data_IF_562594142935
#
_entry.id   IF_562594142935
#
_cell.length_a   1.000
_cell.length_b   1.000
_cell.length_c   1.000
_cell.angle_alpha   90.00
_cell.angle_beta   90.00
_cell.angle_gamma   90.00
#
_symmetry.space_group_name_H-M   'P 1'
#
loop_
_entity.id
_entity.type
_entity.pdbx_description
1 polymer ?
#
# COMPACT_ATOMS: atom_id res chain seq x y z
N UNK A 1 26.40 13.70 -5.93
CA UNK A 1 28.32 13.32 -5.00
C UNK A 1 28.48 12.59 -4.41
N UNK A 2 30.08 12.00 -4.34
CA UNK A 2 30.35 10.88 -3.67
C UNK A 2 30.91 11.31 -2.33
N UNK A 3 30.72 10.75 -1.25
CA UNK A 3 31.49 10.37 -0.26
C UNK A 3 31.88 8.53 0.02
N UNK A 4 33.49 8.82 -0.08
CA UNK A 4 33.36 7.70 0.00
C UNK A 4 32.51 6.33 -0.83
N UNK A 5 32.18 5.18 -0.28
CA UNK A 5 31.60 4.65 -1.49
C UNK A 5 29.72 5.14 -1.01
N UNK A 6 29.27 6.30 -0.45
CA UNK A 6 28.35 6.56 -0.29
C UNK A 6 27.76 7.69 -1.92
N UNK A 7 26.79 7.19 -2.42
CA UNK A 7 26.25 8.56 -2.98
C UNK A 7 24.98 9.43 -2.88
N UNK A 8 25.42 10.88 -2.53
CA UNK A 8 24.35 11.76 -2.08
C UNK A 8 23.72 12.37 -3.19
N UNK A 9 22.47 12.36 -3.30
CA UNK A 9 21.45 12.12 -4.76
C UNK A 9 20.42 13.80 -4.00
N UNK A 10 20.43 14.81 -4.76
CA UNK A 10 19.71 16.05 -4.48
C UNK A 10 18.82 16.24 -5.51
N UNK A 11 17.52 15.98 -4.83
CA UNK A 11 16.27 15.80 -5.77
C UNK A 11 15.62 17.38 -6.44
N UNK A 12 16.19 17.17 -7.88
CA UNK A 12 15.90 18.52 -8.95
C UNK A 12 14.77 19.09 -8.86
N UNK A 13 13.98 18.17 -8.47
CA UNK A 13 12.51 18.66 -8.68
C UNK A 13 12.42 19.50 -10.12
N UNK A 14 13.16 18.72 -11.33
CA UNK A 14 12.86 19.13 -12.72
C UNK A 14 13.66 18.22 -13.27
N UNK A 15 13.44 17.93 -15.09
CA UNK A 15 14.60 16.97 -15.53
C UNK A 15 15.39 17.60 -16.05
N UNK A 16 16.68 17.08 -16.09
CA UNK A 16 18.08 17.57 -16.23
C UNK A 16 18.63 16.83 -17.47
N UNK A 17 17.81 16.17 -18.27
CA UNK A 17 18.42 15.19 -19.28
C UNK A 17 19.84 14.46 -18.95
N UNK A 18 19.98 13.72 -17.75
CA UNK A 18 20.77 13.06 -17.20
C UNK A 18 20.59 11.88 -17.46
N UNK A 19 19.49 11.18 -17.89
CA UNK A 19 19.24 9.53 -18.09
C UNK A 19 18.91 8.83 -19.16
N UNK A 20 19.62 9.74 -20.00
CA UNK A 20 19.45 9.57 -21.54
C UNK A 20 20.05 8.09 -21.50
N UNK A 21 19.58 7.35 -22.62
CA UNK A 21 20.27 6.04 -23.40
C UNK A 21 21.74 6.02 -23.45
N UNK A 22 22.30 7.31 -24.14
CA UNK A 22 24.06 7.68 -24.08
C UNK A 22 24.35 7.66 -23.15
N UNK A 23 23.84 8.47 -22.04
CA UNK A 23 24.56 8.84 -20.48
C UNK A 23 24.53 6.88 -20.02
N UNK A 24 23.05 6.62 -20.01
CA UNK A 24 23.54 5.24 -19.51
C UNK A 24 24.55 3.96 -20.14
N UNK A 25 24.60 3.78 -21.35
CA UNK A 25 25.72 3.60 -21.95
C UNK A 25 27.20 3.83 -21.41
N UNK A 26 27.18 5.23 -21.12
CA UNK A 26 28.47 5.36 -20.83
C UNK A 26 28.73 4.65 -19.56
N UNK A 27 28.31 4.55 -18.95
CA UNK A 27 28.15 4.10 -17.56
C UNK A 27 29.06 2.59 -17.74
N UNK A 28 28.38 1.93 -18.52
CA UNK A 28 28.79 0.31 -18.84
C UNK A 28 29.86 0.01 -18.42
N UNK A 29 30.34 -0.82 -17.87
CA UNK A 29 31.71 -1.66 -17.74
C UNK A 29 32.43 -0.19 -17.28
N UNK A 30 32.16 0.69 -17.00
CA UNK A 30 33.14 1.58 -15.87
C UNK A 30 33.22 1.55 -14.65
N UNK A 31 34.44 2.10 -14.27
CA UNK A 31 34.68 1.90 -12.44
C UNK A 31 34.21 3.23 -12.12
N UNK A 32 33.78 3.24 -10.71
CA UNK A 32 33.15 4.51 -10.44
C UNK A 32 33.98 5.77 -10.65
N UNK A 33 35.45 5.64 -10.48
CA UNK A 33 36.21 6.48 -10.49
C UNK A 33 36.75 7.14 -12.10
N UNK A 34 36.09 6.71 -13.18
CA UNK A 34 36.66 6.92 -14.14
C UNK A 34 35.28 7.86 -14.53
N UNK A 35 34.09 8.41 -14.05
CA UNK A 35 32.91 8.95 -14.69
C UNK A 35 32.11 9.88 -13.39
N UNK A 36 31.74 10.79 -13.71
CA UNK A 36 31.47 11.70 -12.95
C UNK A 36 30.08 11.27 -11.98
N UNK A 37 30.06 11.44 -10.32
CA UNK A 37 28.87 10.72 -9.80
C UNK A 37 27.77 10.42 -10.31
N UNK A 38 27.12 9.11 -10.36
CA UNK A 38 25.84 9.51 -11.11
C UNK A 38 25.25 7.82 -10.01
N UNK A 39 23.49 7.86 -10.34
CA UNK A 39 23.27 6.68 -9.78
C UNK A 39 23.25 5.27 -10.20
N UNK A 40 23.51 5.56 -11.67
CA UNK A 40 24.09 4.43 -12.68
C UNK A 40 25.56 3.71 -12.14
N UNK A 41 26.47 4.43 -11.73
CA UNK A 41 27.26 4.00 -11.08
C UNK A 41 27.54 3.06 -9.85
N UNK A 42 26.39 3.31 -9.18
CA UNK A 42 25.80 2.75 -7.66
C UNK A 42 25.45 1.39 -8.56
N UNK A 43 24.81 1.07 -9.67
CA UNK A 43 23.86 -0.08 -10.32
C UNK A 43 24.81 -0.90 -10.63
N UNK A 44 25.83 0.14 -11.67
CA UNK A 44 27.25 -0.79 -12.04
C UNK A 44 27.79 -1.73 -11.25
N UNK A 45 28.31 -0.84 -10.07
CA UNK A 45 29.12 -1.79 -9.07
C UNK A 45 28.51 -2.53 -8.57
N UNK A 46 27.12 -2.55 -8.28
CA UNK A 46 26.37 -3.16 -7.44
C UNK A 46 26.75 -5.18 -8.54
N UNK A 47 25.94 -4.81 -9.83
CA UNK A 47 25.58 -5.80 -10.79
C UNK A 47 27.32 -6.72 -10.90
N UNK A 48 27.77 -5.88 -11.50
CA UNK A 48 29.60 -6.07 -11.59
C UNK A 48 30.06 -6.95 -10.26
N UNK A 49 29.70 -6.62 -9.18
CA UNK A 49 30.05 -7.46 -7.98
C UNK A 49 29.11 -8.63 -7.92
N UNK A 50 27.58 -8.88 -8.12
CA UNK A 50 26.99 -9.67 -8.02
C UNK A 50 27.59 -10.92 -9.51
N UNK A 51 27.82 -10.54 -10.22
CA UNK A 51 28.73 -11.32 -11.54
C UNK A 51 30.09 -11.88 -10.77
N UNK A 52 30.62 -10.93 -10.45
CA UNK A 52 32.37 -11.15 -10.23
C UNK A 52 32.74 -11.88 -9.16
N UNK A 53 31.80 -11.97 -8.12
CA UNK A 53 31.72 -12.85 -6.96
C UNK A 53 30.48 -13.89 -6.41
N UNK A 54 29.91 -13.65 -7.47
CA UNK A 54 28.59 -14.50 -7.00
C UNK A 54 27.76 -14.42 -5.81
N UNK A 55 27.68 -13.26 -5.04
CA UNK A 55 27.47 -12.61 -4.09
C UNK A 55 26.19 -11.72 -3.80
N UNK A 56 25.18 -11.63 -3.23
CA UNK A 56 24.09 -10.94 -3.20
C UNK A 56 24.31 -9.60 -3.28
N UNK A 57 23.64 -8.63 -3.42
CA UNK A 57 23.73 -7.14 -3.67
C UNK A 57 22.32 -6.63 -3.09
N UNK A 58 22.68 -5.22 -1.86
CA UNK A 58 21.59 -4.41 -1.47
C UNK A 58 22.21 -3.07 -2.27
N UNK A 59 21.17 -2.63 -2.35
CA UNK A 59 21.39 -0.66 -2.36
C UNK A 59 20.11 -0.59 -1.63
N UNK A 60 20.76 0.47 -0.60
CA UNK A 60 19.98 1.00 0.45
C UNK A 60 19.52 2.54 0.06
N UNK A 61 18.47 2.89 -0.39
CA UNK A 61 18.03 4.28 -0.89
C UNK A 61 17.49 5.27 0.46
N UNK A 62 17.85 6.29 1.17
CA UNK A 62 17.55 6.30 2.41
C UNK A 62 17.16 7.86 1.98
N UNK A 63 16.02 8.82 2.43
CA UNK A 63 15.77 9.89 2.44
C UNK A 63 14.32 10.90 3.08
N UNK A 64 14.44 11.86 3.39
CA UNK A 64 12.84 12.44 3.30
C UNK A 64 11.94 12.54 2.73
N UNK A 65 10.24 12.15 3.08
CA UNK A 65 9.34 12.38 1.82
C UNK A 65 9.47 13.37 0.63
N UNK A 66 9.75 12.99 -0.29
CA UNK A 66 9.89 14.18 -1.55
C UNK A 66 10.99 14.00 -2.03
N UNK A 67 11.85 13.21 -1.15
CA UNK A 67 13.74 13.22 -1.30
C UNK A 67 14.49 12.51 -2.68
N UNK A 68 13.17 11.49 -3.58
CA UNK A 68 13.62 11.06 -4.85
C UNK A 68 14.09 10.03 -4.51
N UNK A 69 13.74 9.07 -3.45
CA UNK A 69 13.88 7.72 -3.48
C UNK A 69 13.51 6.52 -4.52
N UNK A 70 12.07 7.05 -4.63
CA UNK A 70 11.12 5.88 -6.05
C UNK A 70 11.82 6.78 -6.57
N UNK A 71 12.71 7.71 -7.74
CA UNK A 71 13.13 7.59 -8.83
C UNK A 71 14.71 7.54 -8.74
N UNK A 72 15.12 7.06 -7.80
CA UNK A 72 16.50 6.98 -7.55
C UNK A 72 16.44 5.06 -7.66
N UNK A 73 15.02 4.70 -7.48
CA UNK A 73 14.88 3.02 -7.51
C UNK A 73 15.02 2.39 -8.84
N UNK A 74 13.37 4.20 -9.23
CA UNK A 74 13.62 3.56 -11.12
C UNK A 74 15.00 3.64 -11.73
N UNK A 75 15.74 4.27 -11.92
CA UNK A 75 16.33 4.51 -12.47
C UNK A 75 18.14 3.37 -12.25
N UNK A 76 17.79 3.03 -11.31
CA UNK A 76 18.77 1.27 -10.74
C UNK A 76 18.23 0.48 -11.82
N UNK A 77 16.81 0.09 -11.72
CA UNK A 77 16.35 -1.08 -12.15
C UNK A 77 16.15 -0.80 -13.88
N UNK A 78 15.99 0.78 -14.37
CA UNK A 78 16.58 0.46 -15.82
C UNK A 78 17.58 0.55 -16.08
N UNK A 79 18.96 1.59 -15.44
CA UNK A 79 20.66 0.74 -15.39
C UNK A 79 20.79 -0.64 -15.69
N UNK A 80 20.20 -2.28 -14.64
CA UNK A 80 20.23 -3.18 -14.11
C UNK A 80 19.05 -3.79 -15.81
N UNK A 81 18.23 -3.26 -15.72
CA UNK A 81 17.76 -3.97 -17.22
C UNK A 81 18.76 -3.25 -18.31
N UNK A 82 19.10 -2.50 -18.69
CA UNK A 82 20.53 -2.56 -19.73
C UNK A 82 21.41 -3.19 -20.12
N UNK A 83 22.04 -3.35 -18.41
CA UNK A 83 23.39 -4.02 -19.11
C UNK A 83 23.22 -5.17 -18.44
N UNK A 84 22.15 -5.85 -17.96
CA UNK A 84 22.18 -7.30 -17.74
C UNK A 84 21.35 -8.55 -18.77
N UNK A 85 22.05 -7.87 -20.04
CA UNK A 85 22.45 -8.23 -21.43
C UNK A 85 20.90 -9.69 -21.40
N UNK A 86 19.82 -9.59 -22.12
CA UNK A 86 19.34 -10.72 -22.74
C UNK A 86 18.16 -10.10 -24.36
N UNK A 87 18.59 -10.49 -25.07
CA UNK A 87 18.01 -10.59 -26.19
C UNK A 87 16.14 -11.48 -25.37
N UNK A 88 16.05 -12.06 -24.64
CA UNK A 88 15.02 -12.55 -23.99
C UNK A 88 13.80 -11.24 -23.23
N UNK A 89 13.16 -10.83 -24.28
CA UNK A 89 12.33 -10.02 -23.57
C UNK A 89 11.83 -10.03 -22.05
N UNK A 90 12.12 -11.07 -21.19
CA UNK A 90 11.75 -10.84 -19.90
C UNK A 90 12.05 -10.22 -18.63
N UNK A 91 13.43 -9.06 -19.08
CA UNK A 91 13.86 -8.43 -17.87
C UNK A 91 12.57 -7.18 -18.02
N UNK A 92 12.42 -6.76 -19.65
CA UNK A 92 11.55 -5.76 -19.83
C UNK A 92 10.21 -6.39 -19.44
N UNK A 93 9.76 -7.19 -19.77
CA UNK A 93 8.56 -7.56 -19.14
C UNK A 93 8.35 -7.53 -17.36
N UNK A 94 9.58 -7.99 -16.50
CA UNK A 94 9.87 -7.49 -15.27
C UNK A 94 9.76 -6.53 -14.86
N UNK A 95 10.53 -5.30 -15.87
CA UNK A 95 10.48 -3.78 -15.80
C UNK A 95 9.04 -3.31 -16.25
N UNK A 96 8.47 -3.92 -17.28
CA UNK A 96 7.15 -2.78 -17.37
C UNK A 96 6.13 -3.51 -16.67
N UNK A 97 6.43 -4.62 -15.83
CA UNK A 97 5.04 -5.33 -14.62
C UNK A 97 5.52 -4.85 -13.32
N UNK A 98 6.60 -4.68 -13.15
CA UNK A 98 7.35 -3.66 -11.99
C UNK A 98 6.36 -2.00 -12.00
N UNK A 99 6.77 -1.47 -13.00
CA UNK A 99 5.70 -0.32 -13.19
C UNK A 99 4.83 -0.37 -13.53
N UNK A 100 4.10 -1.51 -14.02
CA UNK A 100 2.47 -1.51 -13.96
C UNK A 100 1.57 -1.85 -12.76
N UNK A 101 2.86 -2.13 -11.87
CA UNK A 101 2.05 -2.20 -10.65
C UNK A 101 2.36 -1.58 -9.40
N UNK A 102 3.36 -0.24 -10.06
CA UNK A 102 3.30 0.76 -9.38
C UNK A 102 1.74 1.86 -8.74
N UNK A 103 0.79 2.00 -9.78
CA UNK A 103 -0.49 2.92 -9.73
C UNK A 103 -1.44 1.52 -8.34
N UNK A 104 -1.01 0.80 -9.11
CA UNK A 104 -1.83 -0.24 -7.29
C UNK A 104 -1.12 0.03 -6.34
N UNK A 105 -0.13 -0.40 -6.30
CA UNK A 105 0.98 -0.10 -5.07
C UNK A 105 0.76 1.49 -4.23
N UNK A 106 1.28 2.46 -5.53
CA UNK A 106 0.46 3.55 -4.75
C UNK A 106 -0.69 4.16 -4.59
N UNK A 107 -1.40 3.77 -4.72
CA UNK A 107 -2.89 3.61 -4.34
C UNK A 107 -3.15 3.42 -3.18
N UNK A 108 -2.83 2.55 -2.85
CA UNK A 108 -2.99 1.49 -1.49
C UNK A 108 -1.66 1.68 -0.56
N UNK A 109 -0.78 2.24 -0.84
CA UNK A 109 0.35 2.22 0.17
C UNK A 109 0.66 3.93 0.52
N UNK A 110 0.04 4.67 -0.58
CA UNK A 110 0.57 6.31 -0.70
C UNK A 110 -0.67 7.29 -0.20
N UNK A 111 -0.44 8.02 0.77
CA UNK A 111 -1.33 9.31 1.23
C UNK A 111 -0.78 10.44 1.24
N UNK A 112 -1.35 11.73 1.36
CA UNK A 112 -0.96 13.18 1.44
C UNK A 112 -0.81 13.22 2.56
N UNK A 113 0.12 13.41 3.18
CA UNK A 113 0.66 14.01 4.11
C UNK A 113 0.96 15.71 4.11
N UNK A 114 1.34 16.30 5.25
CA UNK A 114 1.57 17.75 5.45
C UNK A 114 2.96 17.73 4.41
N UNK A 115 3.83 17.10 4.39
CA UNK A 115 5.26 16.95 3.66
C UNK A 115 5.47 16.90 2.06
N UNK A 116 4.34 15.90 1.78
CA UNK A 116 4.15 15.08 0.70
C UNK A 116 2.99 14.44 0.03
N UNK A 117 2.38 14.99 -0.74
CA UNK A 117 1.04 14.65 -1.58
C UNK A 117 0.65 13.51 -1.91
N UNK A 118 1.94 12.56 -2.51
CA UNK A 118 2.33 11.28 -2.48
C UNK A 118 3.51 10.87 -1.55
N UNK A 119 2.83 10.67 -0.17
CA UNK A 119 4.02 9.97 0.61
C UNK A 119 3.74 8.22 0.66
N UNK A 120 4.61 7.53 1.19
CA UNK A 120 5.01 6.23 0.71
C UNK A 120 4.91 6.28 2.46
N UNK A 121 3.18 5.29 2.58
CA UNK A 121 3.56 5.43 3.87
C UNK A 121 3.46 3.41 4.56
N UNK A 122 4.25 2.94 3.29
CA UNK A 122 5.26 1.82 3.84
C UNK A 122 6.62 1.59 3.47
N UNK A 123 7.00 0.37 3.75
CA UNK A 123 8.74 0.25 3.27
C UNK A 123 8.48 -0.61 1.99
N UNK A 124 8.94 -0.95 0.87
CA UNK A 124 9.28 -1.60 0.25
C UNK A 124 10.66 -1.98 -0.20
N UNK A 125 10.69 -3.24 -0.16
CA UNK A 125 12.19 -3.91 -0.63
C UNK A 125 11.88 -4.52 -1.74
N UNK A 126 12.39 -4.35 -2.87
CA UNK A 126 12.46 -5.43 -4.22
C UNK A 126 13.24 -6.07 -4.37
N UNK A 127 13.30 -7.42 -4.79
CA UNK A 127 14.35 -8.18 -5.26
C UNK A 127 14.37 -8.81 -6.49
N UNK A 128 15.56 -8.51 -7.23
CA UNK A 128 15.18 -8.89 -8.61
C UNK A 128 16.90 -10.25 -9.02
N UNK A 129 15.89 -11.13 -9.08
CA UNK A 129 16.35 -12.45 -9.12
C UNK A 129 17.26 -12.80 -10.41
N UNK A 130 19.14 -13.51 -9.89
CA UNK A 130 19.44 -13.39 -11.49
C UNK A 130 19.57 -15.06 -11.49
N UNK A 131 19.91 -15.17 -12.80
CA UNK A 131 20.34 -17.14 -13.11
C UNK A 131 21.82 -17.06 -12.82
N UNK A 132 22.51 -18.16 -12.95
CA UNK A 132 24.46 -18.05 -13.15
C UNK A 132 25.12 -17.19 -14.47
N UNK A 133 23.92 -17.13 -15.20
CA UNK A 133 24.22 -16.47 -16.75
C UNK A 133 24.16 -14.90 -16.13
N UNK A 134 23.53 -13.94 -15.34
CA UNK A 134 23.49 -12.87 -14.91
C UNK A 134 22.35 -12.12 -15.78
N UNK A 135 21.45 -13.29 -16.45
CA UNK A 135 20.33 -12.28 -16.41
C UNK A 135 19.26 -12.84 -15.51
N UNK A 136 18.27 -11.77 -15.42
CA UNK A 136 17.23 -11.40 -14.57
C UNK A 136 15.88 -12.23 -14.85
N UNK A 137 15.33 -13.28 -14.16
CA UNK A 137 14.60 -14.41 -13.83
C UNK A 137 13.30 -14.26 -13.09
N UNK A 138 13.27 -13.21 -12.38
CA UNK A 138 12.25 -12.86 -11.31
C UNK A 138 12.28 -11.73 -10.34
N UNK A 139 11.57 -11.37 -10.40
CA UNK A 139 11.35 -9.93 -9.05
C UNK A 139 10.25 -10.51 -7.69
N UNK A 140 10.74 -10.17 -6.64
CA UNK A 140 9.81 -10.19 -5.60
C UNK A 140 9.63 -8.72 -4.63
N UNK A 141 8.64 -8.45 -4.04
CA UNK A 141 8.26 -7.01 -3.73
C UNK A 141 8.16 -7.55 -1.79
N UNK A 142 8.63 -7.58 -1.40
CA UNK A 142 8.19 -7.25 0.34
C UNK A 142 7.81 -6.05 0.95
N UNK A 143 7.06 -5.93 1.30
CA UNK A 143 6.53 -4.83 2.10
C UNK A 143 6.51 -4.91 3.44
N UNK A 144 7.05 -3.82 3.86
CA UNK A 144 7.60 -3.98 5.38
C UNK A 144 6.66 -2.44 6.13
N UNK A 145 5.87 -2.74 7.59
CA UNK A 145 5.08 -1.76 8.17
C UNK A 145 4.11 -0.66 7.45
N UNK A 146 3.07 -1.52 6.78
CA UNK A 146 2.25 -0.28 6.26
C UNK A 146 1.51 0.36 7.40
N UNK A 147 1.26 1.78 7.33
CA UNK A 147 1.08 2.94 8.31
C UNK A 147 -0.45 2.57 9.07
N UNK A 148 -1.04 0.91 9.16
CA UNK A 148 -2.36 1.16 9.24
C UNK A 148 -3.39 1.60 10.07
N UNK A 149 -2.77 2.93 10.92
CA UNK A 149 -3.63 3.68 11.74
C UNK A 149 -4.03 5.14 11.11
N UNK A 150 -3.21 5.46 9.80
CA UNK A 150 -4.23 5.69 8.65
C UNK A 150 -5.10 5.66 8.12
N UNK A 151 -5.89 4.35 8.13
CA UNK A 151 -7.07 4.22 8.01
C UNK A 151 -8.09 4.82 8.59
N UNK A 152 -7.84 4.92 10.01
CA UNK A 152 -8.99 5.32 10.87
C UNK A 152 -8.87 6.80 11.72
N UNK A 153 -7.57 7.25 11.19
CA UNK A 153 -7.12 8.59 11.72
C UNK A 153 -6.05 9.25 11.13
N UNK A 154 -6.53 10.53 10.67
CA UNK A 154 -5.34 11.28 9.85
C UNK A 154 -5.28 12.60 10.97
N UNK A 155 -3.84 13.26 10.67
CA UNK A 155 -3.68 14.49 11.29
C UNK A 155 -5.02 15.40 10.30
N UNK A 156 -5.28 17.21 10.83
CA UNK A 156 -6.04 17.45 10.04
C UNK A 156 -5.11 18.04 8.83
N UNK A 157 -5.61 18.57 7.79
CA UNK A 157 -5.15 18.36 6.22
C UNK A 157 -4.51 17.32 5.45
N UNK A 158 -3.96 16.02 6.02
CA UNK A 158 -3.81 15.07 5.57
C UNK A 158 -4.78 13.89 5.24
N UNK A 159 -4.99 13.18 4.09
CA UNK A 159 -5.28 12.15 3.90
C UNK A 159 -5.82 11.12 4.21
N UNK A 160 -6.51 10.04 4.10
CA UNK A 160 -6.17 8.82 4.01
C UNK A 160 -5.54 8.07 3.33
N UNK A 161 -5.10 6.92 2.66
CA UNK A 161 -4.69 5.82 1.47
C UNK A 161 -5.62 6.88 0.65
N UNK A 162 -4.90 7.11 -0.44
CA UNK A 162 -5.45 7.32 -2.32
C UNK A 162 -6.40 6.51 -2.78
N UNK A 163 -6.76 5.26 -2.48
CA UNK A 163 -7.58 4.23 -3.19
C UNK A 163 -9.22 4.88 -2.51
N UNK A 164 -9.05 5.42 -1.20
CA UNK A 164 -10.62 5.55 -0.59
C UNK A 164 -10.91 7.09 -1.11
N UNK A 165 -10.25 7.69 -1.66
CA UNK A 165 -10.63 9.05 -2.53
C UNK A 165 -10.90 8.32 -4.14
N UNK A 166 -10.37 8.02 -4.47
CA UNK A 166 -10.55 7.56 -5.64
C UNK A 166 -11.60 6.48 -5.73
N UNK A 167 -12.04 5.09 -5.07
CA UNK A 167 -13.48 4.72 -5.03
C UNK A 167 -14.16 6.00 -4.93
N UNK A 168 -14.00 6.47 -4.11
CA UNK A 168 -15.75 6.91 -3.43
C UNK A 168 -15.82 8.19 -3.89
N UNK A 169 -14.81 8.39 -4.80
CA UNK A 169 -15.19 10.00 -6.11
C UNK A 169 -15.67 9.27 -7.27
N UNK A 170 -15.06 7.69 -7.69
CA UNK A 170 -15.11 7.58 -8.83
C UNK A 170 -15.79 6.01 -9.28
N UNK A 171 -16.51 5.19 -8.06
CA UNK A 171 -17.08 4.01 -7.99
C UNK A 171 -18.13 4.13 -9.18
N UNK A 172 -18.31 3.10 -9.91
CA UNK A 172 -19.41 2.71 -10.62
C UNK A 172 -20.57 2.79 -10.24
N UNK A 173 -21.80 2.70 -10.74
CA UNK A 173 -22.70 2.82 -10.03
C UNK A 173 -23.36 1.42 -9.58
N UNK A 174 -22.80 0.36 -9.98
CA UNK A 174 -22.65 -0.98 -9.46
C UNK A 174 -22.50 -1.27 -8.06
N UNK A 175 -21.29 -0.60 -7.93
CA UNK A 175 -20.35 -0.79 -6.77
C UNK A 175 -21.16 0.54 -6.11
N UNK A 176 -21.87 1.49 -6.32
CA UNK A 176 -22.45 2.74 -5.51
C UNK A 176 -23.75 1.68 -4.71
N UNK A 177 -24.48 1.35 -6.02
CA UNK A 177 -25.86 0.31 -5.39
C UNK A 177 -25.53 -0.79 -4.56
N UNK A 178 -24.47 -1.60 -4.81
CA UNK A 178 -24.09 -2.85 -3.91
C UNK A 178 -23.22 -2.67 -2.95
N UNK A 179 -22.64 -1.70 -2.50
CA UNK A 179 -21.86 -1.50 -1.08
C UNK A 179 -21.60 -0.15 -0.69
N UNK A 180 -23.31 0.45 -1.32
CA UNK A 180 -23.08 1.53 -0.05
C UNK A 180 -22.25 2.89 -0.36
N UNK A 181 -21.59 2.85 -1.78
CA UNK A 181 -21.01 4.38 -1.71
C UNK A 181 -21.12 4.81 -2.07
N UNK A 182 -20.79 6.43 -1.61
CA UNK A 182 -20.85 8.15 -1.80
C UNK A 182 -19.92 8.31 -1.41
N UNK A 183 -19.93 10.21 -1.91
CA UNK A 183 -18.43 10.60 -1.62
C UNK A 183 -18.07 10.40 -0.50
N UNK A 184 -16.58 11.35 -0.61
CA UNK A 184 -16.03 11.04 0.63
C UNK A 184 -15.79 11.54 1.69
N UNK A 185 -16.75 12.52 1.66
CA UNK A 185 -17.78 13.61 2.75
C UNK A 185 -18.50 12.88 3.63
N UNK A 186 -19.19 11.34 2.77
CA UNK A 186 -20.08 10.74 4.12
C UNK A 186 -19.14 9.67 4.68
N UNK A 187 -18.01 9.54 4.55
CA UNK A 187 -17.57 8.23 5.92
C UNK A 187 -16.57 8.97 6.09
N UNK A 188 -16.55 9.06 7.39
CA UNK A 188 -15.92 9.43 8.72
C UNK A 188 -14.39 9.30 8.59
N UNK A 189 -13.87 7.96 8.34
CA UNK A 189 -12.32 7.54 8.22
C UNK A 189 -11.70 8.51 6.77
N UNK A 190 -12.51 9.17 6.13
CA UNK A 190 -11.95 9.79 5.13
C UNK A 190 -12.45 11.61 5.46
N UNK A 191 -13.02 11.88 5.69
CA UNK A 191 -13.71 13.37 5.87
C UNK A 191 -13.46 13.96 7.32
N UNK A 192 -13.29 13.18 8.29
CA UNK A 192 -12.61 13.64 9.41
C UNK A 192 -11.67 14.48 9.55
N UNK A 193 -10.55 14.56 8.57
CA UNK A 193 -8.94 15.36 8.40
C UNK A 193 -9.26 16.87 7.60
N UNK A 194 -10.42 16.98 7.28
CA UNK A 194 -10.96 17.91 6.58
C UNK A 194 -9.89 18.31 5.18
N UNK A 195 -8.91 17.64 4.56
CA UNK A 195 -9.17 17.02 3.15
C UNK A 195 -9.70 16.28 2.65
N UNK A 196 -10.16 16.76 1.45
CA UNK A 196 -11.09 16.08 0.58
C UNK A 196 -9.89 15.75 -0.95
N UNK A 197 -9.68 16.67 -1.42
CA UNK A 197 -8.79 17.19 -2.43
C UNK A 197 -7.65 17.52 -2.39
N UNK A 198 -6.48 17.17 -3.34
CA UNK A 198 -5.21 17.18 -3.48
C UNK A 198 -4.78 18.17 -4.86
N UNK A 199 -4.10 19.47 -5.13
CA UNK A 199 -4.22 20.10 -5.68
C UNK A 199 -3.18 19.59 -6.82
N UNK A 200 -3.34 19.61 -8.34
CA UNK A 200 -2.62 18.69 -9.29
C UNK A 200 -3.34 16.89 -8.83
N UNK A 201 -3.71 16.64 -8.21
CA UNK A 201 -4.22 15.17 -8.17
C UNK A 201 -5.67 14.97 -8.31
N UNK A 202 -6.06 14.14 -9.50
CA UNK A 202 -6.75 13.63 -9.89
C UNK A 202 -7.37 12.01 -9.29
N UNK A 203 -7.65 11.93 -8.37
CA UNK A 203 -8.22 10.76 -8.16
C UNK A 203 -9.28 9.69 -8.97
N UNK A 204 -10.00 10.33 -10.16
CA UNK A 204 -10.59 9.67 -11.03
C UNK A 204 -9.51 9.03 -12.19
N UNK A 205 -8.53 9.64 -12.48
CA UNK A 205 -7.70 9.31 -13.34
C UNK A 205 -7.00 8.28 -13.01
N UNK A 206 -6.73 8.36 -11.46
CA UNK A 206 -5.18 7.61 -10.72
C UNK A 206 -6.60 6.43 -10.25
N UNK A 207 -7.90 6.54 -10.27
CA UNK A 207 -8.50 5.49 -10.10
C UNK A 207 -8.61 4.19 -11.65
N UNK A 208 -9.13 5.28 -12.77
CA UNK A 208 -8.82 4.07 -13.78
C UNK A 208 -7.36 3.45 -14.00
N UNK A 209 -6.24 4.34 -13.81
CA UNK A 209 -4.48 3.89 -13.68
C UNK A 209 -5.04 2.75 -12.46
N UNK A 210 -5.50 2.97 -11.70
CA UNK A 210 -5.71 1.54 -10.84
C UNK A 210 -5.97 0.59 -11.12
N UNK A 211 -7.51 0.75 -12.16
CA UNK A 211 -8.18 -0.74 -12.32
C UNK A 211 -7.44 -1.37 -13.59
N UNK A 212 -6.75 -0.61 -14.20
CA UNK A 212 -5.86 -1.16 -15.29
C UNK A 212 -4.57 -1.29 -15.10
N UNK A 213 -3.98 -1.12 -13.75
CA UNK A 213 -3.09 -2.01 -13.45
C UNK A 213 -3.23 -3.56 -12.67
N UNK A 214 -4.56 -3.62 -12.03
CA UNK A 214 -5.48 -4.96 -11.27
C UNK A 214 -5.54 -5.37 -12.44
N UNK A 215 -6.05 -5.44 -13.55
CA UNK A 215 -6.41 -6.30 -15.23
C UNK A 215 -4.88 -6.76 -15.30
N UNK A 216 -3.19 -5.94 -15.36
CA UNK A 216 -2.55 -6.59 -16.00
C UNK A 216 -1.77 -7.24 -15.50
N UNK A 217 -1.63 -7.36 -13.76
CA UNK A 217 -1.37 -8.38 -12.85
C UNK A 217 -2.77 -9.38 -12.97
N UNK A 218 -3.20 -9.86 -13.75
CA UNK A 218 -4.32 -10.50 -13.35
C UNK A 218 -5.30 -10.68 -12.19
N UNK A 219 -5.22 -9.68 -11.65
CA UNK A 219 -6.45 -9.93 -11.05
C UNK A 219 -7.84 -9.49 -11.68
N UNK A 220 -8.66 -11.22 -11.11
CA UNK A 220 -9.63 -11.00 -12.45
C UNK A 220 -10.86 -9.65 -11.78
N UNK A 221 -11.95 -9.49 -12.35
CA UNK A 221 -12.85 -8.60 -11.93
C UNK A 221 -13.71 -9.34 -11.10
N UNK A 222 -13.91 -10.60 -10.74
CA UNK A 222 -14.53 -10.75 -9.14
C UNK A 222 -13.81 -10.79 -7.95
N UNK A 223 -12.10 -11.00 -8.59
CA UNK A 223 -11.22 -10.41 -7.44
C UNK A 223 -11.33 -9.08 -6.67
N UNK A 224 -11.39 -8.09 -8.26
CA UNK A 224 -11.61 -6.57 -8.03
C UNK A 224 -12.85 -5.98 -7.07
N UNK A 225 -14.12 -7.12 -7.70
CA UNK A 225 -15.60 -6.92 -6.45
C UNK A 225 -15.27 -7.40 -5.16
N UNK A 226 -13.85 -7.89 -4.45
CA UNK A 226 -13.75 -8.42 -3.01
C UNK A 226 -12.98 -7.45 -2.75
N UNK A 227 -12.00 -7.03 -3.65
CA UNK A 227 -11.27 -5.99 -2.84
C UNK A 227 -12.10 -4.74 -2.69
N UNK A 228 -12.80 -4.08 -3.61
CA UNK A 228 -14.22 -2.74 -3.58
C UNK A 228 -15.03 -2.86 -2.16
N UNK A 229 -15.02 -4.27 -1.96
CA UNK A 229 -16.05 -4.95 -0.74
C UNK A 229 -15.23 -4.32 0.41
N UNK A 230 -14.36 -5.01 0.56
CA UNK A 230 -13.41 -5.00 1.09
C UNK A 230 -12.88 -3.40 2.06
N UNK A 231 -12.72 -2.50 0.64
CA UNK A 231 -12.55 -1.10 1.04
C UNK A 231 -14.46 -0.49 2.02
N UNK A 232 -15.40 -1.00 1.20
CA UNK A 232 -16.74 -0.34 1.37
C UNK A 232 -16.93 -0.93 2.82
N UNK A 233 -16.51 -1.91 3.10
CA UNK A 233 -16.62 -2.47 4.67
C UNK A 233 -16.02 -1.87 5.68
N UNK A 234 -14.69 -1.27 5.07
CA UNK A 234 -13.63 -0.18 5.73
C UNK A 234 -14.31 0.82 6.02
N UNK A 235 -15.18 1.83 5.17
CA UNK A 235 -15.82 3.00 5.22
C UNK A 235 -16.93 2.73 5.95
N UNK A 236 -17.83 2.02 6.31
CA UNK A 236 -18.90 1.56 6.61
C UNK A 236 -18.62 1.68 8.27
N UNK A 237 -17.51 0.59 8.54
CA UNK A 237 -16.77 0.25 9.67
C UNK A 237 -17.06 1.67 10.43
N UNK A 238 -16.37 2.48 9.56
CA UNK A 238 -16.10 3.91 10.35
C UNK A 238 -17.38 4.93 10.51
N UNK A 239 -18.44 4.47 9.93
CA UNK A 239 -19.76 5.27 10.42
C UNK A 239 -20.38 4.69 11.28
N UNK A 240 -19.97 3.44 11.87
CA UNK A 240 -20.75 3.20 13.07
C UNK A 240 -20.51 3.85 14.31
N UNK A 241 -21.53 4.62 15.23
CA UNK A 241 -21.83 5.23 16.31
C UNK A 241 -21.82 4.12 17.63
N UNK A 242 -21.54 4.75 18.46
CA UNK A 242 -21.34 4.04 19.89
C UNK A 242 -22.23 5.21 20.77
N UNK A 243 -22.92 4.78 21.69
CA UNK A 243 -23.66 5.88 23.02
C UNK A 243 -23.82 4.93 23.93
N UNK A 244 -23.83 5.49 25.20
CA UNK A 244 -24.30 4.64 26.45
C UNK A 244 -25.08 3.55 26.15
N UNK A 245 -24.86 2.53 26.98
CA UNK A 245 -26.14 1.43 27.02
C UNK A 245 -27.01 2.31 28.52
N UNK A 246 -28.66 2.13 28.09
CA UNK A 246 -29.83 2.68 28.93
C UNK A 246 -29.68 1.65 30.11
N UNK A 247 -28.98 0.66 30.28
CA UNK A 247 -28.85 0.50 31.60
C UNK A 247 -27.90 0.32 32.42
N UNK A 248 -26.69 0.93 31.76
CA UNK A 248 -25.25 0.76 32.20
C UNK A 248 -24.27 1.93 31.39
N UNK A 249 -24.02 3.11 31.78
CA UNK A 249 -23.43 4.33 30.98
C UNK A 249 -22.12 3.71 31.08
N UNK A 250 -21.63 2.58 31.63
CA UNK A 250 -20.00 1.87 30.98
C UNK A 250 -20.14 0.75 30.12
N UNK A 251 -21.45 0.52 29.86
CA UNK A 251 -21.24 -0.74 28.54
C UNK A 251 -21.52 0.77 27.53
N UNK A 252 -21.28 -0.03 25.93
CA UNK A 252 -21.59 0.66 24.42
C UNK A 252 -22.47 -0.07 23.95
N UNK A 253 -23.80 1.19 23.51
CA UNK A 253 -24.61 0.39 22.42
C UNK A 253 -24.87 1.26 21.08
N UNK A 254 -24.66 0.42 20.01
CA UNK A 254 -24.61 0.97 18.61
C UNK A 254 -25.91 1.53 18.11
N UNK A 255 -25.58 3.11 17.46
CA UNK A 255 -27.17 4.10 17.39
C UNK A 255 -27.54 3.69 16.50
N UNK A 256 -27.40 3.13 15.34
CA UNK A 256 -28.10 2.53 14.08
C UNK A 256 -27.34 1.19 13.40
N UNK A 257 -28.79 0.09 13.98
CA UNK A 257 -28.86 -0.85 13.82
C UNK A 257 -28.40 -1.67 12.38
N UNK A 258 -29.16 -0.39 11.14
CA UNK A 258 -28.89 -1.05 9.75
C UNK A 258 -27.69 -0.56 9.38
N UNK A 259 -26.63 0.43 9.70
CA UNK A 259 -25.34 0.31 9.46
C UNK A 259 -24.32 -1.08 10.17
N UNK A 260 -24.99 -1.73 11.15
CA UNK A 260 -23.85 -2.58 11.23
C UNK A 260 -25.36 -3.83 10.07
N UNK A 261 -26.05 -3.88 9.95
CA UNK A 261 -26.72 -4.96 9.54
C UNK A 261 -25.97 -4.73 7.46
N UNK A 262 -26.12 -3.53 7.02
CA UNK A 262 -24.80 -3.23 5.46
C UNK A 262 -23.68 -3.54 6.09
N UNK A 263 -23.12 -3.84 6.99
CA UNK A 263 -21.35 -3.81 7.11
C UNK A 263 -21.63 -5.65 7.03
N UNK A 264 -22.52 -6.24 8.01
CA UNK A 264 -22.62 -7.65 7.93
C UNK A 264 -23.20 -8.49 6.80
N UNK A 265 -23.96 -7.71 6.04
CA UNK A 265 -23.57 -7.70 4.51
C UNK A 265 -22.74 -8.21 3.08
N UNK A 266 -22.08 -6.71 3.75
CA UNK A 266 -20.54 -6.20 3.05
C UNK A 266 -19.46 -7.66 3.75
N UNK A 267 -19.60 -8.47 4.78
CA UNK A 267 -18.68 -9.09 5.35
C UNK A 267 -19.14 -10.40 5.17
N UNK A 268 -20.00 -10.88 4.95
CA UNK A 268 -20.96 -12.01 4.57
C UNK A 268 -21.09 -12.68 5.90
N UNK A 269 -21.65 -12.04 6.95
CA UNK A 269 -21.62 -12.08 8.20
C UNK A 269 -23.03 -11.81 8.68
N UNK A 270 -23.80 -12.29 9.78
CA UNK A 270 -24.75 -11.74 10.33
C UNK A 270 -25.09 -10.68 11.38
N UNK A 271 -25.60 -9.69 10.96
CA UNK A 271 -25.94 -8.05 11.98
C UNK A 271 -25.35 -8.76 13.53
N UNK A 272 -25.90 -9.29 13.96
CA UNK A 272 -25.96 -9.89 15.48
C UNK A 272 -24.55 -9.82 15.73
N UNK A 273 -23.68 -10.86 15.04
CA UNK A 273 -22.32 -11.23 15.32
C UNK A 273 -21.65 -9.70 14.95
N UNK A 274 -21.68 -9.22 14.05
CA UNK A 274 -20.88 -7.66 14.14
C UNK A 274 -21.36 -7.13 15.09
N UNK A 275 -23.03 -6.62 15.02
CA UNK A 275 -22.87 -5.83 16.52
C UNK A 275 -22.27 -6.04 17.62
N UNK A 276 -22.37 -7.55 18.06
CA UNK A 276 -21.70 -8.42 19.46
C UNK A 276 -20.15 -7.48 19.21
N UNK A 277 -19.30 -8.33 18.49
CA UNK A 277 -17.74 -8.20 17.83
C UNK A 277 -17.51 -6.78 18.09
N UNK A 278 -18.70 -5.43 18.01
CA UNK A 278 -18.27 -4.22 18.25
C UNK A 278 -18.46 -3.68 19.53
N UNK A 279 -19.51 -4.44 20.29
CA UNK A 279 -19.32 -4.05 21.91
C UNK A 279 -19.18 -4.62 23.23
N UNK A 280 -18.93 -6.34 22.28
CA UNK A 280 -18.28 -7.23 23.57
C UNK A 280 -16.81 -7.54 23.21
N UNK A 281 -16.20 -7.97 24.55
CA UNK A 281 -14.93 -8.88 23.87
C UNK A 281 -15.64 -10.43 24.76
N UNK A 282 -14.86 -11.42 23.94
CA UNK A 282 -15.26 -12.98 24.71
C UNK A 282 -13.55 -13.35 25.64
N UNK A 283 -13.81 -13.24 26.72
CA UNK A 283 -12.10 -14.10 27.44
C UNK A 283 -12.94 -15.19 27.55
N UNK A 284 -11.95 -16.43 27.53
CA UNK A 284 -11.32 -17.29 27.80
C UNK A 284 -10.92 -17.23 29.34
N UNK A 285 -10.58 -17.79 30.10
CA UNK A 285 -9.82 -17.85 31.05
C UNK A 285 -9.12 -19.57 31.41
N UNK A 286 -7.98 -19.36 31.04
CA UNK A 286 -6.83 -21.01 31.57
C UNK A 286 -7.27 -21.15 32.85
N UNK A 287 -7.50 -21.98 33.20
CA UNK A 287 -7.27 -22.17 34.52
C UNK A 287 -7.18 -24.07 34.44
N UNK A 288 -5.90 -24.24 34.98
CA UNK A 288 -5.89 -25.54 34.55
C UNK A 288 -6.28 -26.59 35.69
N UNK A 289 -6.74 -27.79 35.28
CA UNK A 289 -7.20 -28.76 35.03
C UNK A 289 -8.82 -29.02 34.85
N UNK A 290 -9.71 -28.33 34.96
CA UNK A 290 -11.07 -28.34 35.11
C UNK A 290 -11.65 -27.43 34.64
N UNK A 291 -12.56 -27.61 32.94
CA UNK A 291 -13.38 -26.53 32.40
C UNK A 291 -13.05 -24.68 32.77
N UNK A 292 -12.35 -24.10 31.71
CA UNK A 292 -11.98 -22.98 31.14
C UNK A 292 -13.88 -22.32 31.14
N UNK A 293 -13.86 -21.11 31.36
CA UNK A 293 -15.19 -20.31 31.23
C UNK A 293 -14.95 -19.23 30.15
N UNK A 294 -15.84 -19.36 29.28
CA UNK A 294 -15.99 -18.51 27.99
C UNK A 294 -17.46 -17.35 28.23
N UNK A 295 -17.07 -15.90 28.77
CA UNK A 295 -17.86 -15.32 28.62
C UNK A 295 -17.91 -13.55 28.23
N UNK A 296 -18.94 -13.34 27.55
CA UNK A 296 -19.28 -11.89 27.20
C UNK A 296 -18.46 -10.78 27.83
N UNK A 297 -17.73 -9.65 28.07
CA UNK A 297 -17.71 -8.51 28.67
C UNK A 297 -17.71 -7.79 27.74
N UNK A 298 -18.81 -7.00 28.08
CA UNK A 298 -19.18 -5.38 27.21
C UNK A 298 -18.11 -4.32 27.27
N UNK A 299 -18.10 -3.88 26.31
CA UNK A 299 -17.10 -2.91 26.32
C UNK A 299 -17.84 -1.32 26.37
N UNK A 300 -16.41 -0.42 27.31
CA UNK A 300 -17.12 1.18 27.27
C UNK A 300 -17.15 1.69 25.48
N UNK A 301 -17.45 3.22 25.48
CA UNK A 301 -17.62 3.37 24.25
C UNK A 301 -15.95 3.41 23.66
N UNK A 302 -15.18 4.19 24.40
CA UNK A 302 -13.92 4.17 23.86
C UNK A 302 -13.24 2.95 23.44
N UNK A 303 -13.51 1.75 24.06
CA UNK A 303 -13.35 0.48 24.06
C UNK A 303 -13.92 -0.08 22.56
N UNK A 304 -15.16 0.04 22.22
CA UNK A 304 -15.92 0.04 21.20
C UNK A 304 -15.35 0.53 19.94
N UNK A 305 -15.16 1.83 20.18
CA UNK A 305 -14.49 2.77 19.02
C UNK A 305 -12.97 1.83 18.40
N UNK A 306 -12.07 1.68 19.81
CA UNK A 306 -10.59 0.85 19.69
C UNK A 306 -10.97 -0.26 18.89
N UNK A 307 -12.48 -1.17 19.54
CA UNK A 307 -12.49 -2.30 18.77
C UNK A 307 -12.61 -2.32 16.91
N UNK A 308 -13.94 -1.07 16.83
CA UNK A 308 -14.07 -1.36 15.55
C UNK A 308 -13.38 -0.80 14.92
N UNK A 309 -12.12 0.03 14.94
CA UNK A 309 -11.01 0.92 14.13
C UNK A 309 -10.00 -0.35 14.38
N UNK A 310 -9.34 -1.27 15.17
CA UNK A 310 -9.03 -2.07 15.45
C UNK A 310 -9.29 -3.38 14.50
N UNK A 311 -10.73 -3.02 13.86
CA UNK A 311 -11.03 -4.29 12.72
C UNK A 311 -10.93 -3.71 11.56
N UNK A 312 -10.85 -2.77 11.25
CA UNK A 312 -10.91 -1.53 10.12
C UNK A 312 -9.88 -1.97 9.49
N UNK A 313 -8.37 -1.92 10.49
CA UNK A 313 -6.71 -1.62 10.49
C UNK A 313 -6.89 -3.21 10.05
N UNK A 314 -7.20 -4.03 10.48
CA UNK A 314 -7.01 -5.50 10.34
C UNK A 314 -7.16 -5.79 8.27
N UNK A 315 -8.58 -5.17 8.17
CA UNK A 315 -8.81 -5.87 6.99
C UNK A 315 -7.99 -5.26 5.81
N UNK A 316 -7.62 -3.98 6.29
CA UNK A 316 -7.00 -3.25 5.44
C UNK A 316 -5.17 -3.63 5.61
N UNK A 317 -4.90 -4.10 6.58
CA UNK A 317 -3.20 -4.70 6.54
C UNK A 317 -3.24 -5.99 6.11
N UNK A 318 -4.75 -6.68 6.26
CA UNK A 318 -4.52 -8.06 5.08
C UNK A 318 -4.79 -8.11 3.78
N UNK A 319 -5.52 -7.25 3.19
CA UNK A 319 -5.71 -6.48 1.63
C UNK A 319 -4.95 -6.25 1.29
N UNK A 320 -4.15 -5.37 2.13
CA UNK A 320 -2.35 -4.73 1.30
C UNK A 320 -1.73 -6.20 1.19
N UNK A 321 -1.96 -6.74 2.15
CA UNK A 321 -0.43 -8.05 2.31
C UNK A 321 -0.81 -9.14 1.16
N UNK A 322 -2.38 -9.37 0.49
CA UNK A 322 -3.12 -10.04 -0.62
C UNK A 322 -2.61 -9.40 -1.93
N UNK A 323 -2.74 -8.01 -2.15
CA UNK A 323 -2.52 -7.12 -2.79
C UNK A 323 -1.37 -7.10 -3.58
N UNK A 324 -0.16 -7.43 -2.88
CA UNK A 324 1.20 -7.27 -2.65
C UNK A 324 1.64 -9.31 -3.14
N UNK A 325 1.26 -9.93 -2.39
CA UNK A 325 1.43 -11.41 -2.81
C UNK A 325 0.50 -11.57 -4.55
N UNK A 326 -0.53 -10.59 -4.65
CA UNK A 326 -0.61 -10.82 -6.02
C UNK A 326 -0.27 -10.22 -7.10
N UNK A 327 0.83 -9.30 -6.73
CA UNK A 327 1.70 -8.36 -7.37
C UNK A 327 3.08 -9.60 -7.38
N UNK A 328 3.31 -10.35 -6.68
CA UNK A 328 4.51 -11.00 -6.52
C UNK A 328 3.61 -12.43 -7.14
N UNK A 329 2.76 -13.01 -7.62
CA UNK A 329 2.66 -14.12 -8.49
C UNK A 329 2.38 -13.76 -9.91
N UNK A 330 2.54 -12.32 -10.21
CA UNK A 330 2.42 -11.91 -11.41
C UNK A 330 4.00 -11.46 -11.77
N UNK A 331 4.98 -11.24 -11.09
CA UNK A 331 6.26 -10.90 -11.44
C UNK A 331 7.42 -12.59 -11.18
N UNK A 332 6.63 -13.59 -11.33
CA UNK A 332 7.23 -14.92 -11.21
C UNK A 332 7.11 -15.83 -12.26
#
# INVERSE_FOLDING_TARGET
TYIGNVLISVNPFKDLGIYTPQVLKSYENKNRMELAPHVYAIAEGAFRNMIAYSEDQCVIISGESGAGKTEAAKKIMEYIAAVSGGNSSSIKEIKDMVLATNPLLESFGCAKTLRNNNSSRHGKYLEIQFNAGGEPVGAMITNYLLEKNRVVGQIQNERNFHIFYQFTKSASDEYRQNFGISGPENFLYTSKAGCLDVPNMDDSREYADTLKAMSVIGISTAEQDQIHRMLAAILWLGNVQFVPHKDDDNMSQITDPDITAFIAYLLESTPELVSKVLVSRTIETPRGGRRGSVYDVPLNIAQAESARNGLAKAIYDRLFDWIVMRVNQAMQ
#
